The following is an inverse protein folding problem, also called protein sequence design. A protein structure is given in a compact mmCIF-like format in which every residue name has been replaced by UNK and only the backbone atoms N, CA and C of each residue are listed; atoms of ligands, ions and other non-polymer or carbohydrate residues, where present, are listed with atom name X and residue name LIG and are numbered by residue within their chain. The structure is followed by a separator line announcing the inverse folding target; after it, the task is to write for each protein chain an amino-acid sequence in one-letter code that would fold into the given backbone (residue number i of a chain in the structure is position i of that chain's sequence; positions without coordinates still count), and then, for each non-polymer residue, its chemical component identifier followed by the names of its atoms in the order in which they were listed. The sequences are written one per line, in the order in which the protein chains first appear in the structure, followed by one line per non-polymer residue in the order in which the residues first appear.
data_IF_671252533462
#
_entry.id   IF_671252533462
#
_cell.length_a   1.000
_cell.length_b   1.000
_cell.length_c   1.000
_cell.angle_alpha   90.00
_cell.angle_beta   90.00
_cell.angle_gamma   90.00
#
_symmetry.space_group_name_H-M   'P 1'
#
loop_
_entity.id
_entity.type
_entity.pdbx_description
1 polymer ?
#
# COMPACT_ATOMS: atom_id res chain seq x y z
N UNK A 1 -8.36 -37.19 -9.93
CA UNK A 1 -6.54 -36.59 -9.18
C UNK A 1 -6.32 -35.08 -10.13
N UNK A 2 -7.08 -34.28 -9.35
CA UNK A 2 -6.71 -33.11 -10.20
C UNK A 2 -6.50 -31.84 -9.65
N UNK A 3 -5.57 -30.99 -9.33
CA UNK A 3 -4.95 -30.07 -8.94
C UNK A 3 -5.48 -28.79 -8.10
N UNK A 4 -5.29 -29.16 -6.58
CA UNK A 4 -5.13 -28.17 -5.72
C UNK A 4 -3.86 -27.10 -5.71
N UNK A 5 -4.00 -26.12 -6.51
CA UNK A 5 -2.83 -24.64 -6.33
C UNK A 5 -3.46 -23.82 -6.07
N UNK A 6 -4.89 -23.49 -5.39
CA UNK A 6 -5.18 -22.21 -5.26
C UNK A 6 -4.68 -21.49 -4.17
N UNK A 7 -4.91 -22.20 -2.85
CA UNK A 7 -5.04 -21.94 -1.66
C UNK A 7 -2.92 -20.86 -1.22
N UNK A 8 -1.88 -21.32 -1.75
CA UNK A 8 -1.17 -20.57 -1.05
C UNK A 8 -0.44 -18.60 -1.34
N UNK A 9 -1.16 -18.49 -2.32
CA UNK A 9 -1.52 -17.25 -2.50
C UNK A 9 -1.94 -16.01 -1.31
N UNK A 10 -3.17 -16.80 -1.22
CA UNK A 10 -4.07 -16.39 -0.03
C UNK A 10 -3.38 -15.97 1.63
N UNK A 11 -2.48 -17.38 2.03
CA UNK A 11 -1.99 -17.47 2.87
C UNK A 11 -0.47 -16.79 3.17
N UNK A 12 0.05 -16.44 1.77
CA UNK A 12 1.50 -15.52 2.59
C UNK A 12 1.31 -14.10 2.63
N UNK A 13 -0.29 -13.72 2.04
CA UNK A 13 -0.51 -12.15 2.22
C UNK A 13 -0.57 -11.74 3.65
N UNK A 14 -1.69 -12.90 4.29
CA UNK A 14 -1.93 -12.83 5.56
C UNK A 14 -0.64 -13.11 6.81
N UNK A 15 -0.02 -14.19 5.89
CA UNK A 15 1.14 -14.31 7.07
C UNK A 15 2.23 -13.07 7.28
N UNK A 16 2.15 -12.13 6.34
CA UNK A 16 3.03 -10.82 6.39
C UNK A 16 2.20 -10.14 7.55
N UNK A 17 0.67 -9.94 7.44
CA UNK A 17 0.49 -9.37 8.09
C UNK A 17 -0.01 -9.54 9.32
N UNK A 18 0.05 -11.28 9.63
CA UNK A 18 0.60 -11.85 10.99
C UNK A 18 1.78 -12.06 11.88
N UNK A 19 3.17 -11.07 11.39
CA UNK A 19 3.76 -11.65 12.29
C UNK A 19 4.01 -10.24 12.88
N UNK A 20 3.38 -10.52 14.27
CA UNK A 20 3.70 -10.35 15.35
C UNK A 20 3.61 -9.12 16.20
N UNK A 21 2.86 -8.32 16.43
CA UNK A 21 2.72 -8.00 17.82
C UNK A 21 1.66 -8.76 18.40
N UNK A 22 2.23 -9.54 18.88
CA UNK A 22 2.02 -10.76 20.42
C UNK A 22 1.72 -8.74 21.40
N UNK A 23 0.16 -8.95 22.00
CA UNK A 23 -0.08 -7.94 22.85
C UNK A 23 0.51 -8.12 24.11
N UNK A 24 1.77 -8.25 24.15
CA UNK A 24 1.89 -8.08 25.86
C UNK A 24 3.28 -7.19 26.12
N UNK A 25 2.46 -6.05 26.80
CA UNK A 25 3.91 -5.06 27.46
C UNK A 25 4.61 -3.85 26.28
N UNK A 26 4.51 -3.05 27.02
CA UNK A 26 5.50 -1.93 26.48
C UNK A 26 5.19 -1.25 24.73
N UNK A 27 3.96 -0.57 24.73
CA UNK A 27 4.27 0.41 23.17
C UNK A 27 4.90 1.59 23.42
N UNK A 28 6.40 0.69 23.31
CA UNK A 28 7.30 1.76 22.41
C UNK A 28 6.66 2.51 21.14
N UNK A 29 6.64 3.93 21.47
CA UNK A 29 6.68 4.68 19.73
C UNK A 29 8.00 4.34 19.16
N UNK A 30 7.85 3.81 17.89
CA UNK A 30 8.17 3.32 16.95
C UNK A 30 9.53 4.48 16.88
N UNK A 31 10.78 4.71 17.47
CA UNK A 31 12.05 5.19 16.65
C UNK A 31 12.11 4.97 15.00
N UNK A 32 12.48 6.69 14.81
CA UNK A 32 13.32 7.22 13.16
C UNK A 32 13.50 5.57 13.04
N UNK A 33 14.60 4.94 13.18
CA UNK A 33 15.41 3.78 12.93
C UNK A 33 14.19 2.32 12.84
N UNK A 34 13.44 1.94 13.44
CA UNK A 34 12.35 1.03 13.87
C UNK A 34 11.38 1.63 12.69
N UNK A 35 11.02 2.57 11.93
CA UNK A 35 10.45 3.19 10.75
C UNK A 35 11.12 2.50 9.78
N UNK A 36 12.02 3.11 9.66
CA UNK A 36 12.63 2.94 8.70
C UNK A 36 13.04 1.70 7.85
N UNK A 37 13.03 0.51 9.05
CA UNK A 37 13.57 -1.10 8.78
C UNK A 37 12.17 -1.21 8.41
N UNK A 38 11.14 -1.09 9.22
CA UNK A 38 9.71 -1.70 8.45
C UNK A 38 9.78 -1.10 6.91
N UNK A 39 9.78 -0.10 6.75
CA UNK A 39 9.86 0.64 5.50
C UNK A 39 10.63 -0.25 4.11
N UNK A 40 12.01 -0.73 4.35
CA UNK A 40 12.63 -1.38 3.95
C UNK A 40 12.05 -2.92 3.69
N UNK A 41 11.88 -3.96 4.74
CA UNK A 41 11.24 -4.86 4.92
C UNK A 41 9.98 -5.16 4.11
N UNK A 42 8.73 -4.00 3.87
CA UNK A 42 7.86 -3.79 3.42
C UNK A 42 8.17 -3.85 1.77
N UNK A 43 9.28 -2.93 1.45
CA UNK A 43 9.72 -2.87 0.33
C UNK A 43 10.15 -3.89 -0.47
N UNK A 44 11.45 -4.84 0.41
CA UNK A 44 11.89 -6.15 0.03
C UNK A 44 10.46 -7.10 -0.46
N UNK A 45 9.62 -7.26 0.44
CA UNK A 45 8.59 -8.31 0.59
C UNK A 45 7.80 -8.54 -0.55
N UNK A 46 7.13 -6.56 -0.65
CA UNK A 46 6.54 -6.33 -2.09
C UNK A 46 7.35 -6.70 -2.97
N UNK A 47 8.63 -6.54 -3.57
CA UNK A 47 9.69 -6.50 -5.07
C UNK A 47 10.04 -8.18 -4.85
N UNK A 48 9.72 -9.05 -3.85
CA UNK A 48 9.84 -10.36 -4.13
C UNK A 48 8.37 -11.15 -4.61
N UNK A 49 7.33 -10.60 -4.19
CA UNK A 49 6.28 -11.14 -4.26
C UNK A 49 5.58 -10.59 -6.01
N UNK A 50 6.31 -9.69 -6.43
CA UNK A 50 6.45 -9.04 -8.22
C UNK A 50 7.26 -10.12 -8.69
N UNK A 51 8.03 -10.20 -8.48
CA UNK A 51 9.23 -11.26 -9.14
C UNK A 51 8.37 -12.55 -9.43
N UNK A 52 8.31 -13.07 -8.04
CA UNK A 52 7.77 -14.26 -8.04
C UNK A 52 6.84 -14.30 -9.27
N UNK A 53 5.83 -13.36 -9.26
CA UNK A 53 4.63 -13.31 -9.96
C UNK A 53 4.87 -12.72 -11.46
N UNK A 54 5.65 -12.00 -11.54
CA UNK A 54 5.38 -10.94 -12.85
C UNK A 54 5.91 -12.37 -14.25
N UNK A 55 6.97 -13.27 -13.90
CA UNK A 55 7.14 -14.50 -14.77
C UNK A 55 7.86 -13.28 -16.27
N UNK A 56 8.79 -12.61 -15.59
CA UNK A 56 9.36 -11.84 -16.41
C UNK A 56 10.62 -12.73 -16.71
N UNK A 57 11.05 -12.47 -18.32
CA UNK A 57 12.38 -12.69 -18.72
C UNK A 57 13.77 -12.23 -18.58
N UNK A 58 14.58 -12.55 -18.07
CA UNK A 58 15.91 -11.51 -17.93
C UNK A 58 16.07 -9.83 -18.81
N UNK A 59 15.97 -10.22 -20.02
CA UNK A 59 15.56 -9.01 -20.74
C UNK A 59 14.21 -7.74 -20.21
N UNK A 60 13.42 -8.39 -19.82
CA UNK A 60 12.10 -7.70 -19.55
C UNK A 60 12.50 -7.31 -17.89
N UNK A 61 13.26 -8.40 -17.30
CA UNK A 61 13.70 -8.03 -15.75
C UNK A 61 14.67 -6.67 -15.62
N UNK A 62 15.69 -6.57 -16.29
CA UNK A 62 16.63 -5.46 -16.61
C UNK A 62 15.69 -4.41 -17.07
N UNK A 63 14.24 -4.15 -17.97
CA UNK A 63 14.08 -2.95 -18.44
C UNK A 63 13.00 -2.59 -17.39
N UNK A 64 12.17 -3.58 -16.78
CA UNK A 64 11.01 -3.42 -16.09
C UNK A 64 11.62 -2.80 -14.44
N UNK A 65 12.76 -3.55 -13.78
CA UNK A 65 13.22 -3.09 -12.45
C UNK A 65 13.00 -1.63 -12.42
N UNK A 66 13.90 -0.91 -13.09
CA UNK A 66 13.96 0.44 -12.94
C UNK A 66 12.54 1.23 -12.55
N UNK A 67 11.99 1.21 -13.98
CA UNK A 67 10.39 1.87 -13.67
C UNK A 67 10.23 1.41 -12.50
N UNK A 68 9.92 0.14 -12.14
CA UNK A 68 9.20 -0.19 -10.98
C UNK A 68 9.89 0.65 -9.74
N UNK A 69 11.22 0.50 -9.30
CA UNK A 69 11.91 1.21 -8.87
C UNK A 69 11.50 2.62 -8.70
N UNK A 70 11.70 3.23 -9.68
CA UNK A 70 11.12 4.68 -9.22
C UNK A 70 9.23 5.05 -8.94
N UNK A 71 8.73 3.74 -9.57
CA UNK A 71 7.66 3.95 -9.04
C UNK A 71 7.30 3.74 -7.78
N UNK A 72 7.84 3.09 -6.84
CA UNK A 72 7.29 2.44 -5.93
C UNK A 72 8.14 3.72 -4.67
N UNK A 73 9.00 4.22 -5.48
CA UNK A 73 9.46 5.71 -4.25
C UNK A 73 8.47 6.68 -4.72
N UNK A 74 8.03 6.89 -5.68
CA UNK A 74 6.95 7.82 -5.72
C UNK A 74 5.41 7.19 -5.25
N UNK A 75 5.02 6.19 -5.15
CA UNK A 75 4.62 5.81 -4.03
C UNK A 75 4.35 5.50 -2.88
N UNK A 76 5.74 5.54 -2.50
CA UNK A 76 5.93 5.87 -1.10
C UNK A 76 5.77 7.60 -0.48
N UNK A 77 6.26 8.45 -1.23
CA UNK A 77 5.77 9.55 -0.70
C UNK A 77 4.10 10.09 -0.72
N UNK A 78 3.37 9.12 -1.51
CA UNK A 78 1.78 9.08 -1.23
C UNK A 78 1.53 9.11 -0.27
N UNK A 79 2.25 7.38 0.03
CA UNK A 79 2.07 6.72 1.58
C UNK A 79 2.25 7.73 2.76
N UNK A 80 3.58 8.29 2.95
CA UNK A 80 3.98 8.92 3.95
C UNK A 80 2.54 9.98 4.28
N UNK A 81 1.74 10.51 2.96
CA UNK A 81 0.61 11.58 3.39
C UNK A 81 -0.81 10.88 4.10
N UNK A 82 -1.04 9.91 3.31
CA UNK A 82 -1.85 8.84 4.08
C UNK A 82 -1.73 8.33 6.06
N UNK A 83 -0.73 7.82 6.03
CA UNK A 83 0.37 7.79 7.69
C UNK A 83 -0.10 9.24 8.02
N UNK A 84 -0.16 10.27 7.48
CA UNK A 84 -0.37 11.58 8.27
C UNK A 84 -1.73 12.14 8.11
N UNK A 85 -2.09 11.64 7.07
CA UNK A 85 -3.63 12.02 7.17
C UNK A 85 -4.05 10.95 8.66
N UNK A 86 -4.10 9.41 8.67
CA UNK A 86 -4.34 8.47 9.81
C UNK A 86 -4.30 9.15 11.24
N UNK A 87 -3.03 9.99 11.73
CA UNK A 87 -2.34 10.43 12.60
C UNK A 87 -3.12 11.78 12.75
N UNK A 88 -3.29 12.34 11.43
CA UNK A 88 -3.86 14.17 12.31
C UNK A 88 -5.24 13.60 12.31
N UNK A 89 -6.60 12.45 11.80
CA UNK A 89 -6.81 12.25 11.87
C UNK A 89 -7.92 11.58 13.75
N UNK A 90 -6.31 10.50 14.20
CA UNK A 90 -6.42 10.33 15.27
C UNK A 90 -6.33 10.95 16.18
N UNK A 91 -5.73 12.27 16.62
CA UNK A 91 -5.32 13.54 17.07
C UNK A 91 -6.50 14.27 16.98
N UNK A 92 -7.35 14.12 16.20
CA UNK A 92 -8.45 15.02 16.29
C UNK A 92 -9.91 14.47 16.50
N UNK A 93 -9.99 13.13 16.58
CA UNK A 93 -11.21 12.03 16.70
C UNK A 93 -11.93 12.46 18.17
N UNK A 94 -11.40 13.22 19.02
CA UNK A 94 -12.01 13.20 20.54
C UNK A 94 -12.12 15.38 20.13
N UNK A 95 -12.00 15.36 19.63
CA UNK A 95 -11.92 17.61 19.43
C UNK A 95 -12.77 17.63 17.70
N UNK A 96 -13.15 16.34 16.92
CA UNK A 96 -13.75 16.77 15.90
C UNK A 96 -14.72 17.93 15.81
N UNK A 97 -14.43 18.67 14.64
CA UNK A 97 -15.40 20.35 14.26
C UNK A 97 -15.77 19.76 12.92
N UNK A 98 -16.31 20.73 12.11
CA UNK A 98 -16.56 20.38 10.47
C UNK A 98 -15.66 21.14 9.97
N UNK A 99 -14.65 22.04 10.31
CA UNK A 99 -13.60 22.70 9.70
C UNK A 99 -12.12 21.66 9.70
N UNK A 100 -11.82 20.58 10.51
CA UNK A 100 -11.30 19.69 10.88
C UNK A 100 -11.75 18.75 10.02
N UNK A 101 -12.93 18.24 9.95
CA UNK A 101 -13.41 17.48 9.16
C UNK A 101 -13.39 17.70 7.66
N UNK A 102 -13.88 18.69 7.42
CA UNK A 102 -13.24 19.36 5.81
C UNK A 102 -11.97 19.02 5.20
N UNK A 103 -10.98 19.91 5.97
CA UNK A 103 -9.57 19.35 5.58
C UNK A 103 -9.20 18.15 5.90
N UNK A 104 -9.60 17.19 6.50
CA UNK A 104 -8.88 15.68 6.40
C UNK A 104 -9.68 15.25 5.25
N UNK A 105 -10.87 15.45 4.94
CA UNK A 105 -11.46 15.10 3.16
C UNK A 105 -11.08 15.70 2.05
N UNK A 106 -10.66 17.08 2.68
CA UNK A 106 -10.10 17.63 1.01
C UNK A 106 -8.76 16.57 0.86
N UNK A 107 -7.74 16.80 2.06
CA UNK A 107 -6.43 15.97 1.95
C UNK A 107 -6.38 14.47 1.19
N UNK A 108 -7.60 13.58 2.06
CA UNK A 108 -7.73 12.74 1.48
C UNK A 108 -8.61 12.31 -0.26
N UNK A 109 -8.74 13.33 -0.73
CA UNK A 109 -9.45 13.61 -1.96
C UNK A 109 -8.35 13.93 -2.80
N UNK A 110 -7.36 14.60 -2.57
CA UNK A 110 -6.29 15.14 -2.80
C UNK A 110 -5.23 13.77 -3.17
N UNK A 111 -5.11 13.03 -2.01
CA UNK A 111 -4.47 12.11 -2.15
C UNK A 111 -4.83 10.72 -3.33
N UNK A 112 -5.78 10.77 -2.80
CA UNK A 112 -7.00 9.53 -4.24
C UNK A 112 -6.53 9.93 -5.75
N UNK A 113 -6.44 11.21 -6.11
CA UNK A 113 -6.37 12.04 -7.00
C UNK A 113 -4.94 11.49 -7.79
N UNK A 114 -3.85 11.98 -6.56
CA UNK A 114 -2.63 12.12 -6.89
C UNK A 114 -1.91 10.20 -6.94
N UNK A 115 -2.77 9.68 -6.60
CA UNK A 115 -2.77 8.40 -6.86
C UNK A 115 -2.99 7.38 -8.01
N UNK A 116 -4.19 8.12 -8.68
CA UNK A 116 -4.65 7.91 -10.43
C UNK A 116 -3.69 8.47 -11.05
N UNK A 117 -3.32 9.30 -10.81
CA UNK A 117 -2.41 10.29 -11.86
C UNK A 117 -1.20 9.86 -11.83
N UNK A 118 -0.49 9.74 -10.45
CA UNK A 118 0.66 8.72 -10.66
C UNK A 118 0.58 7.54 -11.09
N UNK A 119 -0.61 6.52 -11.38
CA UNK A 119 -0.86 5.13 -12.21
C UNK A 119 -0.94 5.58 -13.29
N UNK A 120 -1.34 6.59 -13.72
CA UNK A 120 -1.59 7.02 -15.40
C UNK A 120 -0.46 7.49 -15.89
N UNK A 121 0.84 7.73 -14.89
CA UNK A 121 1.85 8.49 -15.36
C UNK A 121 3.03 7.82 -15.64
N UNK A 122 2.82 6.53 -15.35
CA UNK A 122 3.32 5.29 -14.98
C UNK A 122 3.18 4.59 -16.20
N UNK A 123 1.64 4.22 -16.67
CA UNK A 123 1.39 3.23 -17.20
C UNK A 123 1.91 3.15 -18.55
N UNK A 124 2.26 4.43 -19.23
CA UNK A 124 3.31 4.36 -21.06
C UNK A 124 4.39 3.92 -20.59
N UNK A 125 5.33 4.09 -19.60
CA UNK A 125 6.23 3.70 -18.88
C UNK A 125 6.75 1.95 -18.72
N UNK A 126 5.70 1.36 -18.34
CA UNK A 126 5.44 0.39 -18.39
C UNK A 126 5.45 -0.54 -19.14
N UNK A 127 4.53 0.25 -20.18
CA UNK A 127 3.83 -0.31 -21.28
C UNK A 127 5.24 -0.61 -22.19
N UNK A 128 6.24 0.60 -22.56
CA UNK A 128 7.70 1.03 -23.15
C UNK A 128 8.59 -0.46 -23.02
N UNK A 129 8.47 -1.55 -21.68
CA UNK A 129 9.75 -2.20 -21.24
C UNK A 129 8.74 -3.65 -21.10
N UNK A 130 7.57 -3.58 -21.33
CA UNK A 130 6.57 -5.01 -20.92
C UNK A 130 5.77 -4.90 -22.21
N UNK A 131 5.33 -6.17 -22.46
CA UNK A 131 3.77 -6.59 -23.22
C UNK A 131 2.83 -6.63 -22.12
N UNK A 132 1.95 -6.19 -23.04
CA UNK A 132 0.48 -5.56 -22.31
C UNK A 132 -0.09 -6.55 -21.00
N UNK A 133 0.13 -7.75 -21.64
CA UNK A 133 -0.57 -8.85 -20.89
C UNK A 133 0.18 -9.15 -19.55
N UNK A 134 1.55 -8.62 -19.50
CA UNK A 134 2.71 -8.57 -18.58
C UNK A 134 2.22 -6.78 -17.83
N UNK A 135 2.09 -5.93 -18.40
CA UNK A 135 1.53 -5.25 -17.50
C UNK A 135 0.64 -4.58 -16.94
N UNK A 136 -0.94 -5.64 -17.73
CA UNK A 136 -2.16 -5.75 -17.03
C UNK A 136 -2.18 -6.87 -15.32
N UNK A 137 -0.99 -8.04 -15.45
CA UNK A 137 -0.64 -8.68 -14.74
C UNK A 137 0.25 -7.80 -13.52
N UNK A 138 0.95 -6.81 -13.66
CA UNK A 138 1.49 -5.68 -12.84
C UNK A 138 0.70 -5.27 -12.07
N UNK A 139 -0.39 -4.91 -12.89
CA UNK A 139 -1.24 -3.89 -12.07
C UNK A 139 -2.40 -4.94 -11.42
N UNK A 140 -2.47 -5.81 -11.93
CA UNK A 140 -3.61 -6.87 -10.76
C UNK A 140 -2.86 -7.42 -9.59
N UNK A 141 -1.47 -7.47 -9.24
CA UNK A 141 -0.93 -7.41 -8.58
C UNK A 141 -0.72 -6.20 -7.90
N UNK A 142 -0.72 -5.00 -7.96
CA UNK A 142 -0.65 -4.03 -7.03
C UNK A 142 -2.41 -3.56 -6.74
N UNK A 143 -3.39 -4.29 -7.36
CA UNK A 143 -4.32 -3.83 -7.02
C UNK A 143 -4.95 -5.12 -5.77
N UNK A 144 -4.06 -6.02 -5.74
CA UNK A 144 -4.33 -7.08 -4.38
C UNK A 144 -3.95 -6.59 -3.42
N UNK A 145 -2.44 -6.37 -3.48
CA UNK A 145 -1.87 -5.13 -2.01
C UNK A 145 -2.76 -4.41 -1.66
N UNK A 146 -3.20 -3.83 -2.90
CA UNK A 146 -4.05 -2.42 -2.52
C UNK A 146 -5.54 -2.57 -1.24
N UNK A 147 -5.96 -3.79 -2.18
CA UNK A 147 -7.19 -3.63 -1.73
C UNK A 147 -6.88 -4.43 0.02
N UNK A 148 -5.93 -5.27 0.26
CA UNK A 148 -5.88 -5.80 1.58
C UNK A 148 -4.77 -4.59 2.78
N UNK A 149 -4.71 -3.81 2.50
CA UNK A 149 -4.15 -2.39 2.61
C UNK A 149 -5.33 -1.89 3.17
N UNK A 150 -6.20 -1.39 1.93
CA UNK A 150 -7.51 -0.52 2.29
C UNK A 150 -8.52 -1.40 3.51
N UNK A 151 -8.37 -2.73 2.85
CA UNK A 151 -9.11 -3.33 4.35
C UNK A 151 -8.58 -3.63 5.53
N UNK A 152 -7.44 -3.53 5.35
CA UNK A 152 -7.13 -3.14 6.81
C UNK A 152 -7.03 -2.11 7.74
N UNK A 153 -6.67 -0.81 7.14
CA UNK A 153 -7.25 0.65 7.54
C UNK A 153 -8.61 0.62 7.45
N UNK A 154 -9.56 0.11 7.12
CA UNK A 154 -11.06 0.52 7.29
C UNK A 154 -11.53 -0.47 8.47
N UNK A 155 -10.78 -1.31 9.00
CA UNK A 155 -11.35 -2.38 10.20
C UNK A 155 -10.57 -1.54 11.64
N UNK A 156 -9.30 -0.60 11.60
CA UNK A 156 -9.27 0.26 11.92
C UNK A 156 -9.04 1.41 12.57
N UNK A 157 -10.09 2.36 11.38
CA UNK A 157 -9.78 3.23 11.48
C UNK A 157 -11.79 3.96 11.74
N UNK A 158 -11.99 4.21 13.11
CA UNK A 158 -13.10 4.54 13.13
C UNK A 158 -14.03 5.60 12.11
N UNK A 159 -15.49 5.43 12.71
CA UNK A 159 -16.19 6.46 11.81
C UNK A 159 -16.25 7.77 12.89
N UNK A 160 -16.07 9.09 12.24
CA UNK A 160 -16.46 10.09 13.01
C UNK A 160 -17.77 9.77 13.83
N UNK A 161 -17.35 10.74 14.97
CA UNK A 161 -19.14 10.18 16.02
C UNK A 161 -19.96 10.98 15.14
N UNK A 162 -21.31 10.32 15.29
CA UNK A 162 -22.44 11.43 14.99
C UNK A 162 -22.58 12.51 16.10
N UNK A 163 -23.09 13.57 15.37
CA UNK A 163 -24.05 14.56 16.30
C UNK A 163 -25.19 13.98 17.14
N UNK A 164 -25.14 13.92 18.59
CA UNK A 164 -26.34 13.50 19.58
C UNK A 164 -27.22 14.34 18.52
N UNK A 165 -28.49 14.43 18.21
CA UNK A 165 -29.79 14.94 18.15
C UNK A 165 -30.34 15.32 19.18
#
# INVERSE_FOLDING_TARGET
MARTTGTLFLTFVLSIFFLGIGITGMADEPSGDNMQILQEKIKADKKLLVAENMQLTEKEAKAFWPVYENYQNEQFLLRMRVVKLIKDYGDAYGKMDDKIAKKLLDELMTIETLGLELRRAYLPKFRKVLPEMKVVRYYQIENKIKAVIDYELAARIPLIKAEKK
#
